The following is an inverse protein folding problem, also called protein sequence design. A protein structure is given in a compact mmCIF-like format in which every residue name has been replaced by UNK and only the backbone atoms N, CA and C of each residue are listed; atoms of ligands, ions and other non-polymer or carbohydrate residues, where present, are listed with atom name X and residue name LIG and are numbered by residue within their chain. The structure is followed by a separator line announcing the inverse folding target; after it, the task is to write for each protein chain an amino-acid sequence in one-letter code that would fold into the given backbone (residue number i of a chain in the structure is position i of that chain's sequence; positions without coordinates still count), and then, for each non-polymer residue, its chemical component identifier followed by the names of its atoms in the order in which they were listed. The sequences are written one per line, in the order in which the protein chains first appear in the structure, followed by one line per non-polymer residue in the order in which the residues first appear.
data_IF_972371433729
#
_entry.id   IF_972371433729
#
_cell.length_a   1.000
_cell.length_b   1.000
_cell.length_c   1.000
_cell.angle_alpha   90.00
_cell.angle_beta   90.00
_cell.angle_gamma   90.00
#
_symmetry.space_group_name_H-M   'P 1'
#
loop_
_entity.id
_entity.type
_entity.pdbx_description
1 polymer ?
#
# COMPACT_ATOMS: atom_id res chain seq x y z
N UNK A 1 -37.83 -24.70 7.72
CA UNK A 1 -36.13 -24.26 7.14
C UNK A 1 -36.37 -22.59 6.99
N UNK A 2 -35.57 -22.26 8.23
CA UNK A 2 -35.15 -20.72 8.12
C UNK A 2 -33.63 -20.97 6.83
N UNK A 3 -33.37 -20.26 6.69
CA UNK A 3 -31.87 -20.49 5.78
C UNK A 3 -30.81 -19.26 6.18
N UNK A 4 -29.99 -19.94 6.95
CA UNK A 4 -29.29 -18.67 7.41
C UNK A 4 -29.03 -17.12 6.16
N UNK A 5 -29.26 -17.32 5.65
CA UNK A 5 -28.67 -16.87 4.24
C UNK A 5 -29.42 -15.20 4.13
N UNK A 6 -28.40 -14.38 4.82
CA UNK A 6 -28.98 -12.36 4.92
C UNK A 6 -28.84 -12.48 3.46
N UNK A 7 -29.30 -11.07 3.10
CA UNK A 7 -29.35 -10.41 2.52
C UNK A 7 -28.84 -8.89 2.35
N UNK A 8 -27.97 -8.42 2.34
CA UNK A 8 -27.42 -7.24 2.29
C UNK A 8 -28.21 -5.90 1.09
N UNK A 9 -29.28 -5.06 1.87
CA UNK A 9 -29.77 -3.80 0.96
C UNK A 9 -29.01 -2.54 1.20
N UNK A 10 -28.56 -2.42 -0.09
CA UNK A 10 -28.06 -0.23 0.18
C UNK A 10 -29.09 0.11 -0.82
N UNK A 11 -29.86 0.86 0.12
CA UNK A 11 -30.42 2.15 -0.85
C UNK A 11 -30.18 3.87 -1.35
N UNK A 12 -29.44 3.56 -2.02
CA UNK A 12 -29.22 5.28 -2.33
C UNK A 12 -30.38 6.72 -2.01
N UNK A 13 -30.48 7.40 -1.19
CA UNK A 13 -31.56 8.28 -0.94
C UNK A 13 -31.15 9.68 -1.19
N UNK A 14 -31.71 10.29 -1.69
CA UNK A 14 -31.70 12.00 -1.97
C UNK A 14 -31.60 12.46 -3.37
N UNK A 15 -31.52 13.44 -3.85
CA UNK A 15 -31.66 13.99 -5.06
C UNK A 15 -30.22 13.80 -6.37
N UNK A 16 -29.06 12.80 -4.98
CA UNK A 16 -27.97 12.72 -6.03
C UNK A 16 -28.04 11.23 -6.69
N UNK A 17 -29.26 10.82 -6.09
CA UNK A 17 -29.63 9.38 -7.11
C UNK A 17 -30.89 9.86 -8.11
N UNK A 18 -30.20 9.19 -9.91
CA UNK A 18 -30.96 9.67 -10.25
C UNK A 18 -32.26 8.88 -10.66
N UNK A 19 -32.35 7.33 -9.69
CA UNK A 19 -33.63 6.48 -10.30
C UNK A 19 -34.45 7.44 -8.62
N UNK A 20 -34.06 8.05 -8.43
CA UNK A 20 -35.05 8.41 -7.39
C UNK A 20 -36.45 9.47 -7.70
N UNK A 21 -37.13 9.06 -7.96
CA UNK A 21 -38.31 10.04 -7.85
C UNK A 21 -39.13 10.85 -7.11
N UNK A 22 -38.21 12.00 -7.21
CA UNK A 22 -39.02 13.33 -6.11
C UNK A 22 -40.73 13.18 -6.81
N UNK A 23 -41.39 13.01 -6.17
CA UNK A 23 -43.09 13.06 -6.47
C UNK A 23 -43.50 14.47 -5.59
N UNK A 24 -43.92 15.73 -6.04
CA UNK A 24 -44.56 16.90 -5.46
C UNK A 24 -44.59 16.84 -4.03
N UNK A 25 -45.27 15.65 -3.22
CA UNK A 25 -45.40 15.79 -1.89
C UNK A 25 -44.31 14.73 -1.18
N UNK A 26 -42.80 14.33 -1.92
CA UNK A 26 -42.12 13.68 -1.55
C UNK A 26 -41.79 14.19 -0.67
N UNK A 27 -41.33 13.55 1.29
CA UNK A 27 -40.65 14.27 2.37
C UNK A 27 -38.96 14.48 1.65
N UNK A 28 -38.62 15.91 2.14
CA UNK A 28 -37.41 16.67 1.87
C UNK A 28 -36.77 15.80 2.99
N UNK A 29 -35.49 14.83 2.87
CA UNK A 29 -34.39 14.28 3.15
C UNK A 29 -34.15 15.31 4.16
N UNK A 30 -34.06 16.45 4.60
CA UNK A 30 -33.41 17.26 5.40
C UNK A 30 -34.30 16.20 6.67
N UNK A 31 -35.23 15.91 6.69
CA UNK A 31 -36.42 15.55 8.13
C UNK A 31 -36.62 14.16 7.86
N UNK A 32 -36.07 13.34 8.30
CA UNK A 32 -36.18 11.80 7.93
C UNK A 32 -37.13 11.11 9.59
N UNK A 33 -38.09 10.99 9.70
CA UNK A 33 -39.44 11.21 10.80
C UNK A 33 -39.43 9.56 10.98
N UNK A 34 -39.12 9.03 10.50
CA UNK A 34 -39.40 7.06 10.22
C UNK A 34 -39.15 6.55 8.62
N UNK A 35 -38.63 4.92 9.08
CA UNK A 35 -38.95 4.59 7.94
C UNK A 35 -39.86 3.60 7.94
N UNK A 36 -40.52 2.97 6.87
CA UNK A 36 -41.81 1.80 6.84
C UNK A 36 -41.43 0.80 5.76
N UNK A 37 -41.17 -0.59 6.21
CA UNK A 37 -41.47 -1.15 5.59
C UNK A 37 -42.80 -1.64 5.18
N UNK A 38 -42.45 -1.91 4.16
CA UNK A 38 -43.87 -2.47 3.60
C UNK A 38 -43.78 -3.44 2.93
N UNK A 39 -43.92 -4.54 3.54
CA UNK A 39 -43.81 -6.29 2.66
C UNK A 39 -45.31 -6.20 1.63
N UNK A 40 -44.83 -6.78 0.75
CA UNK A 40 -46.04 -7.06 -0.25
C UNK A 40 -45.80 -8.65 -1.03
N UNK A 41 -47.01 -9.61 -0.55
CA UNK A 41 -46.70 -11.27 -0.91
C UNK A 41 -47.74 -11.54 -1.86
N UNK A 42 -47.94 -12.12 -2.41
CA UNK A 42 -49.14 -12.71 -3.33
C UNK A 42 -49.99 -13.63 -2.26
N UNK A 43 -50.73 -14.19 -2.49
CA UNK A 43 -51.87 -14.47 -2.00
C UNK A 43 -51.40 -15.96 -1.81
N UNK A 44 -50.97 -16.64 -2.77
CA UNK A 44 -50.13 -17.68 -2.94
C UNK A 44 -49.35 -18.32 -2.18
N UNK A 45 -48.53 -17.00 -1.99
CA UNK A 45 -47.43 -16.99 -0.47
C UNK A 45 -47.67 -16.51 0.62
N UNK A 46 -48.23 -16.96 1.03
CA UNK A 46 -49.09 -16.06 2.37
C UNK A 46 -48.86 -17.16 3.56
N UNK A 47 -47.64 -16.74 4.20
CA UNK A 47 -47.35 -18.05 5.26
C UNK A 47 -47.29 -16.97 6.76
N UNK A 48 -46.94 -17.29 7.79
CA UNK A 48 -46.51 -16.54 9.01
C UNK A 48 -44.87 -16.39 8.54
N UNK A 49 -44.78 -15.25 8.27
CA UNK A 49 -43.13 -14.75 8.15
C UNK A 49 -43.02 -14.30 9.39
N UNK A 50 -41.53 -14.52 9.73
CA UNK A 50 -40.84 -13.58 10.62
C UNK A 50 -39.93 -12.94 10.28
N UNK A 51 -39.67 -11.47 9.78
CA UNK A 51 -38.51 -11.12 9.48
C UNK A 51 -37.95 -10.41 10.95
N UNK A 52 -36.33 -10.66 10.33
CA UNK A 52 -35.12 -10.33 11.26
C UNK A 52 -34.15 -8.97 10.48
N UNK A 53 -34.62 -8.15 10.83
CA UNK A 53 -33.68 -6.84 10.48
C UNK A 53 -32.59 -6.79 11.61
N UNK A 54 -31.00 -6.92 10.80
CA UNK A 54 -30.06 -6.55 11.59
C UNK A 54 -29.44 -5.39 11.00
N UNK A 55 -28.73 -4.86 11.94
CA UNK A 55 -27.20 -3.80 11.34
C UNK A 55 -28.15 -2.79 10.91
N UNK A 56 -29.47 -1.85 11.15
CA UNK A 56 -29.35 -0.96 10.29
C UNK A 56 -28.75 0.32 10.53
N UNK A 57 -28.51 0.79 9.56
CA UNK A 57 -27.86 2.10 9.72
C UNK A 57 -27.86 3.20 8.73
N UNK A 58 -28.17 4.69 9.38
CA UNK A 58 -27.94 5.95 8.20
C UNK A 58 -27.15 6.55 8.41
N UNK A 59 -26.57 6.98 7.06
CA UNK A 59 -25.46 7.74 7.21
C UNK A 59 -25.21 8.29 5.76
N UNK A 60 -24.79 9.66 6.01
CA UNK A 60 -24.74 10.21 4.28
C UNK A 60 -23.25 9.36 3.78
N UNK A 61 -23.76 8.58 2.60
CA UNK A 61 -22.02 7.95 2.42
C UNK A 61 -21.36 9.12 1.81
N UNK A 62 -20.35 8.63 2.29
CA UNK A 62 -18.95 10.05 1.66
C UNK A 62 -18.16 8.87 1.09
N UNK A 63 -17.65 8.59 -0.18
CA UNK A 63 -16.48 7.53 -0.90
C UNK A 63 -15.42 8.42 0.01
N UNK A 64 -14.52 7.24 0.88
CA UNK A 64 -13.02 7.53 1.24
C UNK A 64 -12.36 8.52 0.16
N UNK A 65 -13.44 8.09 -1.41
CA UNK A 65 -12.47 8.56 -2.38
C UNK A 65 -12.72 9.88 -2.98
N UNK A 66 -13.77 10.43 -2.12
CA UNK A 66 -14.64 11.72 -2.93
C UNK A 66 -13.95 12.78 -1.99
N UNK A 67 -13.28 12.95 -0.86
CA UNK A 67 -12.89 13.71 0.33
C UNK A 67 -11.66 13.99 0.40
N UNK A 68 -10.41 12.84 0.66
CA UNK A 68 -9.69 12.38 1.23
C UNK A 68 -8.43 12.43 0.21
N UNK A 69 -9.29 11.50 -1.11
CA UNK A 69 -7.98 10.71 -2.16
C UNK A 69 -6.91 11.64 -2.70
N UNK A 70 -6.97 12.78 -2.74
CA UNK A 70 -6.23 13.82 -2.98
C UNK A 70 -5.53 14.29 -2.30
N UNK A 71 -5.52 14.62 -1.15
CA UNK A 71 -4.66 15.04 -0.07
C UNK A 71 -4.24 13.59 0.55
N UNK A 72 -4.57 12.32 0.75
CA UNK A 72 -4.14 11.20 0.96
C UNK A 72 -2.84 10.71 -0.12
N UNK A 73 -2.99 10.59 -1.28
CA UNK A 73 -2.26 10.00 -2.46
C UNK A 73 -1.51 11.23 -2.53
N UNK A 74 -1.68 12.56 -2.01
CA UNK A 74 -0.43 13.62 -2.23
C UNK A 74 0.04 13.35 -0.89
N UNK A 75 0.00 13.23 -0.14
CA UNK A 75 0.57 12.79 1.00
C UNK A 75 2.08 11.93 1.06
N UNK A 76 1.32 10.39 0.64
CA UNK A 76 1.81 9.25 0.43
C UNK A 76 3.02 9.48 -0.37
N UNK A 77 2.52 9.51 -1.87
CA UNK A 77 3.48 10.28 -2.96
C UNK A 77 4.43 10.99 -2.63
N UNK A 78 4.53 12.49 -1.53
CA UNK A 78 5.19 13.06 -1.27
C UNK A 78 6.26 12.30 -0.40
N UNK A 79 5.86 11.52 0.34
CA UNK A 79 6.58 10.76 1.59
C UNK A 79 7.47 9.81 0.89
N UNK A 80 6.65 9.01 -0.07
CA UNK A 80 7.86 8.43 -0.91
C UNK A 80 8.53 8.52 -1.85
N UNK A 81 8.27 10.25 -2.45
CA UNK A 81 9.40 10.61 -3.12
C UNK A 81 10.42 10.87 -2.27
N UNK A 82 10.28 11.82 -0.91
CA UNK A 82 11.57 12.02 0.38
C UNK A 82 12.09 10.87 0.69
N UNK A 83 11.29 9.72 1.00
CA UNK A 83 12.08 8.22 1.16
C UNK A 83 13.32 7.68 0.43
N UNK A 84 12.66 7.79 -0.86
CA UNK A 84 13.11 7.42 -2.08
C UNK A 84 14.79 8.42 -2.32
N UNK A 85 14.57 9.55 -2.34
CA UNK A 85 15.75 10.60 -2.63
C UNK A 85 17.03 10.57 -1.21
N UNK A 86 15.92 10.57 -0.07
CA UNK A 86 16.69 10.40 0.90
C UNK A 86 17.75 9.18 1.03
N UNK A 87 17.44 7.80 1.08
CA UNK A 87 18.15 6.55 0.82
C UNK A 87 18.73 6.49 0.08
N UNK A 88 18.18 7.46 -1.67
CA UNK A 88 19.43 6.94 -2.37
C UNK A 88 20.68 7.71 -2.32
N UNK A 89 20.24 9.30 -1.67
CA UNK A 89 21.56 9.78 -1.19
C UNK A 89 22.12 9.37 -0.22
N UNK A 90 22.12 8.92 1.16
CA UNK A 90 22.86 8.27 1.99
C UNK A 90 23.24 6.69 1.11
N UNK A 91 22.33 5.81 0.32
CA UNK A 91 23.32 5.12 -0.10
C UNK A 91 24.78 4.94 -0.98
N UNK A 92 24.42 6.01 -2.07
CA UNK A 92 25.10 7.21 -3.03
C UNK A 92 26.59 7.45 -1.55
N UNK A 93 25.85 8.23 -1.02
CA UNK A 93 27.37 8.94 -0.27
C UNK A 93 28.04 7.62 1.13
N UNK A 94 27.49 6.70 1.39
CA UNK A 94 28.37 5.67 2.16
C UNK A 94 29.29 5.14 0.66
N UNK A 95 28.08 4.35 -0.29
CA UNK A 95 29.14 3.74 -1.46
C UNK A 95 30.65 4.67 -2.02
N UNK A 96 30.38 6.02 -2.62
CA UNK A 96 31.52 6.79 -2.60
C UNK A 96 32.48 6.95 -1.83
N UNK A 97 32.27 7.48 -0.55
CA UNK A 97 32.96 6.96 0.71
C UNK A 97 33.84 5.62 1.03
N UNK A 98 33.31 4.81 0.52
CA UNK A 98 34.34 3.58 1.17
C UNK A 98 34.78 3.05 -0.53
N UNK A 99 34.64 3.32 -1.36
CA UNK A 99 35.08 3.71 -3.05
C UNK A 99 36.27 3.93 -2.64
N UNK A 100 36.19 5.63 -2.25
CA UNK A 100 37.23 6.35 -1.61
C UNK A 100 38.25 6.07 -0.97
N UNK A 101 37.96 4.89 0.56
CA UNK A 101 38.86 4.86 1.39
C UNK A 101 39.70 3.28 0.88
N UNK A 102 38.76 2.47 -0.15
CA UNK A 102 39.32 1.35 -0.43
C UNK A 102 40.46 1.48 -1.76
N UNK A 103 40.41 2.54 -2.00
CA UNK A 103 41.36 3.17 -3.14
C UNK A 103 40.70 3.05 -4.58
N UNK A 104 39.44 3.37 -4.47
CA UNK A 104 39.06 3.47 -5.74
C UNK A 104 38.95 4.84 -6.46
N UNK A 105 39.21 5.01 -7.43
CA UNK A 105 38.97 6.15 -8.61
C UNK A 105 37.46 6.51 -8.11
N UNK A 106 37.89 7.85 -7.56
CA UNK A 106 36.35 8.79 -8.07
C UNK A 106 36.89 9.73 -9.25
N UNK A 107 36.13 8.71 -10.26
CA UNK A 107 36.06 9.57 -11.49
C UNK A 107 34.64 10.95 -11.33
N UNK A 108 34.02 10.96 -12.51
CA UNK A 108 32.79 11.99 -12.39
C UNK A 108 32.00 11.60 -11.40
N UNK A 109 31.23 12.50 -10.20
CA UNK A 109 30.64 12.31 -9.17
C UNK A 109 29.38 12.15 -9.86
N UNK A 110 29.07 13.12 -10.75
CA UNK A 110 27.56 13.14 -11.65
C UNK A 110 27.40 11.67 -12.37
N UNK A 111 28.45 10.85 -13.07
CA UNK A 111 28.11 9.71 -13.49
C UNK A 111 28.16 8.58 -12.71
N UNK A 112 28.68 8.71 -11.03
CA UNK A 112 28.40 7.89 -10.46
C UNK A 112 26.74 7.94 -9.71
N UNK A 113 26.71 9.13 -9.47
CA UNK A 113 25.21 9.22 -8.92
C UNK A 113 24.34 8.91 -9.58
N UNK A 114 24.33 9.14 -11.09
CA UNK A 114 23.02 9.01 -12.11
C UNK A 114 23.22 7.53 -12.19
N UNK A 115 24.66 6.28 -11.93
CA UNK A 115 24.57 4.86 -12.34
C UNK A 115 23.59 4.36 -11.08
N UNK A 116 24.12 5.02 -10.10
CA UNK A 116 23.43 4.82 -8.15
C UNK A 116 22.06 4.85 -8.72
N UNK A 117 21.67 5.68 -8.46
CA UNK A 117 20.41 6.09 -8.87
C UNK A 117 19.41 5.49 -10.17
N UNK A 118 19.79 4.52 -11.22
CA UNK A 118 19.29 3.55 -11.99
C UNK A 118 19.45 2.08 -11.20
N UNK A 119 20.20 1.74 -10.19
CA UNK A 119 20.10 0.83 -9.58
C UNK A 119 19.24 0.99 -8.31
N UNK A 120 18.74 1.97 -7.89
CA UNK A 120 17.85 2.31 -6.88
C UNK A 120 15.83 2.21 -7.24
N UNK A 121 16.09 2.51 -9.30
CA UNK A 121 15.01 2.62 -9.87
C UNK A 121 14.07 1.05 -9.51
N UNK A 122 15.11 0.00 -9.03
CA UNK A 122 14.62 -1.44 -8.93
C UNK A 122 13.96 -0.94 -7.16
N UNK A 123 14.04 -0.56 -6.15
CA UNK A 123 13.51 -0.12 -5.31
C UNK A 123 12.14 0.52 -5.48
N UNK A 124 11.77 1.11 -6.45
CA UNK A 124 10.52 1.64 -7.21
C UNK A 124 9.78 0.76 -7.82
N UNK A 125 10.04 -0.61 -8.30
CA UNK A 125 9.49 -1.95 -8.67
C UNK A 125 9.09 -2.57 -7.48
N UNK A 126 9.99 -2.59 -6.80
CA UNK A 126 9.87 -3.57 -5.38
C UNK A 126 8.56 -2.77 -4.45
N UNK A 127 8.51 -1.73 -4.19
CA UNK A 127 7.46 -1.15 -3.53
C UNK A 127 6.24 -0.81 -4.40
N UNK A 128 6.16 -1.00 -5.73
CA UNK A 128 4.80 -1.53 -6.24
C UNK A 128 4.33 -2.96 -6.37
N UNK A 129 5.05 -3.71 -6.43
CA UNK A 129 4.86 -5.29 -6.52
C UNK A 129 4.42 -5.35 -4.46
N UNK A 130 5.22 -4.47 -3.78
CA UNK A 130 4.70 -4.63 -2.75
C UNK A 130 3.36 -4.05 -2.08
N UNK A 131 3.16 -3.36 -2.54
CA UNK A 131 1.78 -2.33 -2.43
C UNK A 131 0.78 -3.82 -3.53
N UNK A 132 0.74 -4.12 -4.12
CA UNK A 132 -0.06 -4.92 -5.23
C UNK A 132 -0.08 -6.50 -4.35
N UNK A 133 0.71 -7.02 -3.93
CA UNK A 133 0.78 -7.73 -2.72
C UNK A 133 0.33 -8.01 -1.40
N UNK A 134 0.29 -6.69 -0.72
CA UNK A 134 -0.43 -6.23 0.66
C UNK A 134 -1.89 -5.75 0.01
N UNK A 135 -2.16 -5.43 -1.16
CA UNK A 135 -3.43 -4.89 -1.57
C UNK A 135 -4.74 -6.46 -1.19
N UNK A 136 -3.89 -7.61 -1.58
CA UNK A 136 -4.78 -8.84 -1.34
C UNK A 136 -4.85 -9.21 0.08
N UNK A 137 -4.52 -8.70 0.92
CA UNK A 137 -4.61 -9.27 2.20
C UNK A 137 -5.87 -8.89 3.19
N UNK A 138 -6.57 -9.91 3.68
CA UNK A 138 -7.61 -9.17 4.21
C UNK A 138 -7.72 -8.13 5.09
N UNK A 139 -8.52 -7.69 5.47
CA UNK A 139 -8.95 -6.50 7.06
C UNK A 139 -8.61 -7.40 7.76
N UNK A 140 -8.09 -6.68 9.48
CA UNK A 140 -7.78 -7.39 10.39
C UNK A 140 -8.09 -6.61 11.75
N UNK A 141 -8.33 -7.00 12.32
CA UNK A 141 -8.53 -6.54 14.28
C UNK A 141 -7.03 -7.09 14.68
N UNK A 142 -6.90 -6.33 15.51
CA UNK A 142 -5.64 -6.65 16.70
C UNK A 142 -5.78 -8.36 16.87
N UNK A 143 -6.80 -8.57 17.73
CA UNK A 143 -6.98 -10.32 17.54
C UNK A 143 -7.13 -11.34 16.82
N UNK A 144 -7.20 -10.52 14.89
CA UNK A 144 -7.04 -11.55 14.50
C UNK A 144 -6.22 -11.66 13.50
N UNK A 145 -4.65 -10.63 13.49
CA UNK A 145 -3.59 -10.08 12.73
C UNK A 145 -2.74 -11.69 12.57
N UNK A 146 -2.67 -12.48 13.70
CA UNK A 146 -1.89 -14.07 13.78
C UNK A 146 -2.04 -14.59 13.13
N UNK A 147 -3.85 -15.21 12.86
CA UNK A 147 -4.42 -16.08 12.45
C UNK A 147 -4.30 -15.62 10.71
N UNK A 148 -4.86 -14.44 10.42
CA UNK A 148 -4.97 -14.23 8.88
C UNK A 148 -4.39 -12.98 8.11
N UNK A 149 -2.88 -13.05 8.69
CA UNK A 149 -1.73 -12.25 8.07
C UNK A 149 -0.60 -13.23 8.19
N UNK A 150 0.08 -13.49 9.00
CA UNK A 150 1.00 -14.62 9.18
C UNK A 150 0.84 -15.59 8.28
N UNK A 151 -0.25 -16.35 8.60
CA UNK A 151 -0.65 -17.20 7.31
C UNK A 151 -0.81 -17.12 5.98
N UNK A 152 -0.76 -15.72 5.72
CA UNK A 152 -1.35 -15.28 4.57
C UNK A 152 0.02 -15.52 3.26
N UNK A 153 0.09 -16.59 2.19
CA UNK A 153 1.17 -16.05 1.64
C UNK A 153 1.82 -15.01 1.02
N UNK A 154 0.99 -13.97 0.56
CA UNK A 154 1.13 -12.83 0.24
C UNK A 154 1.62 -11.80 1.14
N UNK A 155 2.13 -12.58 2.82
CA UNK A 155 2.57 -11.57 3.65
C UNK A 155 3.64 -12.30 3.71
N UNK A 156 3.85 -13.83 3.40
CA UNK A 156 5.21 -14.34 3.74
C UNK A 156 5.71 -14.26 2.65
N UNK A 157 5.39 -14.29 1.41
CA UNK A 157 6.26 -13.74 0.36
C UNK A 157 6.63 -12.57 0.05
N UNK A 158 5.95 -11.05 1.00
CA UNK A 158 6.02 -9.71 0.60
C UNK A 158 7.98 -9.61 2.24
N UNK A 159 7.81 -10.72 2.78
CA UNK A 159 8.88 -10.76 3.86
C UNK A 159 10.07 -11.13 3.33
N UNK A 160 9.58 -11.84 2.45
CA UNK A 160 10.72 -12.95 2.09
C UNK A 160 11.34 -12.31 0.19
N UNK A 161 10.75 -11.42 -0.17
CA UNK A 161 11.33 -10.40 -1.27
C UNK A 161 11.83 -9.33 -0.84
N UNK A 162 11.51 -9.13 0.27
CA UNK A 162 12.41 -7.69 1.23
C UNK A 162 14.03 -8.13 0.90
N UNK A 163 14.25 -9.15 2.09
CA UNK A 163 15.42 -9.99 1.79
C UNK A 163 16.44 -10.37 0.85
N UNK A 164 15.64 -10.73 -0.07
CA UNK A 164 16.03 -10.72 -1.31
C UNK A 164 15.98 -9.57 -2.51
N UNK A 165 15.51 -8.87 -2.39
CA UNK A 165 15.38 -7.82 -2.87
C UNK A 165 16.95 -6.56 -2.19
N UNK A 166 17.16 -7.19 -1.04
CA UNK A 166 18.21 -5.94 -0.55
C UNK A 166 19.30 -6.55 -0.81
N UNK A 167 19.43 -7.92 -0.95
CA UNK A 167 20.87 -8.88 -1.45
C UNK A 167 21.19 -8.75 -2.62
N UNK A 168 19.83 -8.44 -3.90
CA UNK A 168 20.01 -8.18 -4.87
C UNK A 168 20.36 -6.94 -5.42
N UNK A 169 20.18 -5.88 -4.42
CA UNK A 169 20.56 -4.58 -4.74
C UNK A 169 22.11 -4.49 -4.37
N UNK A 170 22.83 -5.08 -2.93
CA UNK A 170 23.71 -5.17 -2.96
C UNK A 170 24.44 -5.36 -4.03
N UNK A 171 24.20 -7.06 -4.83
CA UNK A 171 24.60 -7.40 -5.89
C UNK A 171 25.04 -6.20 -6.78
N UNK A 172 23.52 -5.45 -7.41
CA UNK A 172 24.09 -4.30 -8.52
C UNK A 172 24.84 -3.01 -7.74
N UNK A 173 25.01 -2.91 -6.57
CA UNK A 173 25.59 -1.79 -6.12
C UNK A 173 27.67 -2.30 -6.09
N UNK A 174 27.73 -3.26 -6.31
CA UNK A 174 29.21 -4.15 -6.40
C UNK A 174 29.13 -4.38 -7.69
N UNK A 175 28.50 -4.75 -8.62
CA UNK A 175 28.59 -4.41 -10.19
C UNK A 175 28.94 -2.97 -10.55
N UNK A 176 28.28 -2.18 -9.83
CA UNK A 176 28.16 -0.59 -10.39
C UNK A 176 29.55 -0.15 -10.09
N UNK A 177 29.69 -0.20 -8.91
CA UNK A 177 31.29 0.04 -8.30
C UNK A 177 32.49 -0.28 -8.75
N UNK A 178 31.83 -1.71 -9.24
CA UNK A 178 33.45 -2.50 -9.83
C UNK A 178 33.71 -1.82 -11.58
N UNK A 179 32.05 -1.31 -12.21
CA UNK A 179 32.35 -0.54 -13.40
C UNK A 179 32.87 0.28 -13.37
N UNK A 180 32.19 1.63 -12.22
CA UNK A 180 32.61 2.67 -12.21
C UNK A 180 34.13 3.27 -12.12
N UNK A 181 34.39 1.95 -10.94
CA UNK A 181 35.85 3.13 -9.91
C UNK A 181 36.82 1.73 -10.85
N UNK A 182 36.62 1.34 -11.23
CA UNK A 182 37.70 -0.21 -11.55
C UNK A 182 38.89 -0.70 -10.53
N UNK A 183 37.96 -0.88 -9.41
CA UNK A 183 38.48 -1.86 -8.23
C UNK A 183 38.49 -3.09 -8.63
N UNK A 184 39.08 -3.97 -7.81
CA UNK A 184 38.39 -5.59 -7.69
C UNK A 184 37.48 -5.79 -7.47
N UNK A 185 37.15 -6.88 -7.66
CA UNK A 185 35.69 -7.52 -8.17
C UNK A 185 35.46 -7.92 -6.16
N UNK A 186 36.71 -8.22 -5.79
CA UNK A 186 36.55 -8.57 -3.89
C UNK A 186 36.39 -7.10 -3.24
N UNK A 187 36.85 -6.08 -3.72
CA UNK A 187 36.68 -4.54 -3.42
C UNK A 187 35.34 -4.22 -3.40
N UNK A 188 35.03 -4.09 -4.66
CA UNK A 188 33.57 -4.28 -5.26
C UNK A 188 32.67 -4.36 -4.16
N UNK A 189 32.75 -6.00 -4.15
CA UNK A 189 31.95 -6.87 -2.99
C UNK A 189 31.96 -6.21 -1.22
N UNK A 190 33.04 -5.83 -0.84
CA UNK A 190 33.38 -5.49 0.55
C UNK A 190 32.47 -3.98 0.80
N UNK A 191 32.76 -3.24 -0.11
CA UNK A 191 32.20 -1.92 -0.39
C UNK A 191 30.93 -1.71 -0.09
N UNK A 192 30.47 -2.70 -0.96
CA UNK A 192 28.86 -3.07 -1.14
C UNK A 192 28.10 -3.53 -0.02
N UNK A 193 28.49 -4.51 0.69
CA UNK A 193 28.41 -5.24 1.40
C UNK A 193 28.52 -4.68 3.04
N UNK A 194 29.18 -3.31 2.82
CA UNK A 194 29.14 -2.06 4.46
C UNK A 194 28.64 -1.38 4.17
N UNK A 195 28.53 -0.70 2.56
CA UNK A 195 27.06 0.34 2.74
C UNK A 195 26.04 -0.44 2.73
N UNK A 196 25.49 -1.13 2.12
CA UNK A 196 24.51 -1.93 2.49
C UNK A 196 23.81 -2.16 3.77
N UNK A 197 25.08 -2.77 4.91
CA UNK A 197 24.57 -3.10 6.37
C UNK A 197 24.48 -1.51 6.79
N UNK A 198 25.25 -0.27 6.76
CA UNK A 198 25.31 0.45 7.14
C UNK A 198 23.76 1.41 6.99
N UNK A 199 23.60 1.60 5.41
CA UNK A 199 22.22 1.98 4.86
C UNK A 199 21.69 1.41 5.67
N UNK A 200 21.49 -0.03 5.78
CA UNK A 200 20.23 -0.70 6.47
C UNK A 200 19.73 -0.01 8.24
N UNK A 201 20.97 0.08 8.69
CA UNK A 201 20.32 0.44 9.82
C UNK A 201 20.61 2.25 10.14
N UNK A 202 21.15 2.89 9.13
CA UNK A 202 20.66 4.70 9.17
C UNK A 202 19.20 4.41 8.38
N UNK A 203 18.86 3.62 7.28
CA UNK A 203 16.80 3.87 7.18
C UNK A 203 16.49 3.35 8.69
N UNK A 204 16.94 2.16 9.29
CA UNK A 204 16.18 1.65 10.22
C UNK A 204 15.74 2.89 11.35
N UNK A 205 16.97 3.85 12.07
CA UNK A 205 17.03 4.82 12.85
C UNK A 205 16.19 6.36 12.44
N UNK A 206 16.00 6.15 11.20
CA UNK A 206 15.01 7.28 10.56
C UNK A 206 13.54 7.19 10.33
N UNK A 207 13.36 5.57 10.40
CA UNK A 207 12.22 5.13 10.74
C UNK A 207 11.74 5.27 12.12
#
# INVERSE_FOLDING_TARGET
NSSNTWANVTVDVGSENPNWTSSPNSPDWGNITGLEFKLAWSTSDAANLTLKIDDLHFGKYVSLFAVAAFDIIFYFSVDAFIAFFLNWAIYGILLLMFTMMLGGKAGSLTRFFVVIGHVFIITTLYLLINTLLFSTLPQITAETFQEKWLSNWAFQLGYHLDFTFKAWMAVLFAIAIHSLSKVTWIKAAVISAIASILGFFFTLAVL
#
